data_IF_387538644494
#
_entry.id   IF_387538644494
#
_cell.length_a   1.000
_cell.length_b   1.000
_cell.length_c   1.000
_cell.angle_alpha   90.00
_cell.angle_beta   90.00
_cell.angle_gamma   90.00
#
_symmetry.space_group_name_H-M   'P 1'
#
loop_
_entity.id
_entity.type
_entity.pdbx_description
1 polymer ?
#
# COMPACT_ATOMS: atom_id res chain seq x y z
N UNK A 1 -10.09 13.81 16.63
CA UNK A 1 -9.28 13.29 15.99
C UNK A 1 -9.78 13.03 14.30
N UNK A 2 -8.42 13.18 13.31
CA UNK A 2 -8.42 12.86 12.32
C UNK A 2 -7.97 11.75 12.20
N UNK A 3 -9.21 10.59 11.26
CA UNK A 3 -8.80 9.52 10.50
C UNK A 3 -7.56 9.27 9.51
N UNK A 4 -6.80 9.43 9.79
CA UNK A 4 -5.68 9.40 9.44
C UNK A 4 -5.47 7.60 8.42
N UNK A 5 -5.70 7.04 7.43
CA UNK A 5 -6.44 6.00 6.75
C UNK A 5 -4.97 5.95 5.68
N UNK A 6 -3.93 4.91 5.93
CA UNK A 6 -3.33 4.62 4.90
C UNK A 6 -4.16 3.58 4.31
N UNK A 7 -3.78 3.52 2.77
CA UNK A 7 -4.48 2.10 2.11
C UNK A 7 -2.76 1.84 1.75
N UNK A 8 -2.58 0.22 1.99
CA UNK A 8 -1.74 -0.18 1.63
C UNK A 8 -1.93 -1.53 0.55
N UNK A 9 -0.79 -0.81 -0.37
CA UNK A 9 -0.74 -1.69 -1.91
C UNK A 9 0.17 -2.62 -1.67
N UNK A 10 -0.25 -4.05 -2.52
CA UNK A 10 1.05 -4.93 -3.09
C UNK A 10 1.11 -5.02 -4.56
N UNK A 11 1.84 -4.16 -5.23
CA UNK A 11 1.15 -3.65 -6.39
C UNK A 11 1.33 -5.09 -7.66
N UNK A 12 2.24 -6.00 -7.13
CA UNK A 12 2.38 -6.95 -8.23
C UNK A 12 2.34 -8.41 -7.47
N UNK A 13 1.26 -9.63 -7.73
CA UNK A 13 1.36 -10.62 -6.73
C UNK A 13 1.14 -11.82 -7.38
N UNK A 14 1.25 -13.02 -7.55
CA UNK A 14 1.08 -14.14 -7.86
C UNK A 14 -0.14 -14.54 -8.39
N UNK A 15 -1.37 -14.44 -9.12
CA UNK A 15 -2.81 -14.65 -8.68
C UNK A 15 -3.25 -16.28 -8.05
N UNK A 16 -2.47 -17.02 -7.69
CA UNK A 16 -2.32 -18.91 -7.19
C UNK A 16 -2.13 -18.26 -5.55
N UNK A 17 -1.82 -16.67 -5.28
CA UNK A 17 -1.81 -16.24 -3.86
C UNK A 17 -3.23 -15.98 -3.11
N UNK A 18 -3.47 -16.78 -2.40
CA UNK A 18 -5.03 -16.35 -1.78
C UNK A 18 -5.42 -15.26 -0.67
N UNK A 19 -6.61 -14.01 -0.90
CA UNK A 19 -6.42 -13.23 0.08
C UNK A 19 -6.49 -13.32 1.42
N UNK A 20 -6.82 -14.99 1.88
CA UNK A 20 -7.25 -15.59 3.08
C UNK A 20 -5.45 -15.54 3.66
N UNK A 21 -4.41 -15.93 2.81
CA UNK A 21 -3.58 -16.23 3.21
C UNK A 21 -2.44 -14.79 3.69
N UNK A 22 -2.72 -14.03 2.62
CA UNK A 22 -2.20 -12.67 2.38
C UNK A 22 -2.87 -12.15 4.18
N UNK A 23 -4.35 -11.78 4.42
CA UNK A 23 -5.11 -11.52 5.67
C UNK A 23 -4.22 -12.03 6.68
N UNK A 24 -3.99 -13.57 6.63
CA UNK A 24 -2.97 -14.33 7.83
C UNK A 24 -1.52 -13.46 7.97
N UNK A 25 -0.75 -13.28 6.78
CA UNK A 25 0.26 -12.68 7.40
C UNK A 25 0.34 -11.34 7.53
N UNK A 26 -0.63 -10.23 7.31
CA UNK A 26 -0.78 -8.97 7.99
C UNK A 26 -1.36 -8.91 8.91
N UNK A 27 -1.98 -9.85 9.32
CA UNK A 27 -2.54 -9.67 10.27
C UNK A 27 -1.51 -10.20 11.99
N UNK A 28 -0.59 -11.29 11.20
CA UNK A 28 0.75 -11.78 12.34
C UNK A 28 1.47 -10.59 12.39
N UNK A 29 1.42 -9.52 11.69
CA UNK A 29 2.83 -8.01 11.73
C UNK A 29 2.00 -7.42 12.84
N UNK A 30 0.90 -7.40 13.44
CA UNK A 30 0.02 -6.62 14.67
C UNK A 30 0.30 -5.53 14.35
N UNK A 31 0.13 -4.42 13.18
CA UNK A 31 0.12 -3.27 12.61
C UNK A 31 -1.33 -2.29 13.06
N UNK A 32 -2.61 -3.20 13.13
CA UNK A 32 -3.48 -2.82 12.95
C UNK A 32 -4.91 -3.99 12.65
N UNK A 33 -5.60 -3.73 12.05
CA UNK A 33 -6.78 -4.46 11.18
C UNK A 33 -7.05 -3.97 10.13
N UNK A 34 -7.18 -5.36 9.27
CA UNK A 34 -7.92 -4.98 7.95
C UNK A 34 -9.12 -4.74 7.64
N UNK A 35 -9.72 -3.34 7.35
CA UNK A 35 -10.96 -2.66 7.11
C UNK A 35 -12.16 -3.61 5.89
N UNK A 36 -10.72 -3.77 5.24
CA UNK A 36 -11.21 -3.60 3.56
C UNK A 36 -9.89 -4.34 2.30
N UNK A 37 -10.56 -5.39 1.76
CA UNK A 37 -9.04 -5.95 0.69
C UNK A 37 -9.93 -6.15 -0.52
N UNK A 38 -8.39 -5.67 -1.41
CA UNK A 38 -9.62 -5.76 -3.00
C UNK A 38 -8.88 -6.54 -3.26
N UNK A 39 -8.59 -7.51 -4.61
CA UNK A 39 -7.98 -7.85 -5.36
C UNK A 39 -8.32 -7.77 -6.73
N UNK A 40 -7.55 -7.01 -7.70
CA UNK A 40 -7.50 -6.32 -8.63
C UNK A 40 -6.26 -6.96 -9.61
N UNK A 41 -7.38 -7.69 -10.85
CA UNK A 41 -6.13 -8.28 -11.80
C UNK A 41 -5.09 -7.31 -12.61
N UNK A 42 -4.13 -7.52 -12.76
CA UNK A 42 -3.44 -7.03 -13.87
C UNK A 42 -3.64 -6.67 -15.36
N UNK A 43 -3.91 -5.58 -15.88
CA UNK A 43 -4.96 -5.46 -17.01
C UNK A 43 -4.44 -6.14 -18.44
N UNK A 44 -2.31 -5.64 -18.19
CA UNK A 44 -1.65 -7.05 -19.00
C UNK A 44 -0.73 -8.43 -18.95
N UNK A 45 -1.14 -8.41 -17.02
CA UNK A 45 -0.64 -9.98 -16.90
C UNK A 45 -1.59 -10.61 -16.09
N UNK A 46 -2.64 -11.12 -16.68
CA UNK A 46 -3.85 -12.03 -15.85
C UNK A 46 -2.81 -13.47 -14.84
N UNK A 47 -1.64 -13.17 -14.89
CA UNK A 47 -1.48 -14.05 -13.82
C UNK A 47 -0.34 -13.78 -12.65
N UNK A 48 -1.18 -12.25 -12.63
CA UNK A 48 -0.51 -11.30 -11.46
C UNK A 48 -2.07 -10.38 -11.42
N UNK A 49 -1.92 -10.71 -9.87
CA UNK A 49 -3.07 -9.02 -9.42
C UNK A 49 -2.34 -8.17 -8.59
N UNK A 50 -3.22 -7.46 -8.37
CA UNK A 50 -2.66 -6.24 -7.00
C UNK A 50 -3.37 -6.45 -6.17
N UNK A 51 -3.01 -6.19 -4.55
CA UNK A 51 -3.58 -6.09 -2.96
C UNK A 51 -3.98 -4.76 -3.25
N UNK A 52 -4.97 -4.13 -2.96
CA UNK A 52 -5.42 -2.95 -2.04
C UNK A 52 -6.05 -3.24 -0.92
N UNK A 53 -5.26 -2.87 0.22
CA UNK A 53 -6.10 -2.87 1.56
C UNK A 53 -6.22 -1.76 2.19
N UNK A 54 -7.00 -1.66 2.73
CA UNK A 54 -7.49 -0.27 3.97
C UNK A 54 -7.08 -0.79 5.43
N UNK A 55 -6.20 -0.34 6.14
CA UNK A 55 -5.71 -0.90 7.41
C UNK A 55 -5.94 0.38 8.36
N UNK A 56 -6.87 -0.12 9.51
CA UNK A 56 -7.08 0.60 11.28
C UNK A 56 -5.57 0.50 11.39
N UNK A 57 -5.00 1.31 11.57
CA UNK A 57 -3.24 1.29 12.15
C UNK A 57 -3.36 1.59 13.32
N UNK A 58 -2.73 0.48 14.31
CA UNK A 58 -2.75 0.46 15.42
C UNK A 58 -1.66 1.18 16.17
N UNK A 59 -1.71 2.65 15.98
CA UNK A 59 -0.69 3.51 16.40
C UNK A 59 0.21 4.02 17.41
N UNK A 60 -0.80 2.77 18.56
CA UNK A 60 0.64 2.80 20.20
C UNK A 60 1.47 2.06 19.74
N UNK A 61 1.77 1.16 18.87
CA UNK A 61 2.75 0.08 18.85
C UNK A 61 3.63 0.78 18.03
N UNK A 62 5.51 0.92 18.57
CA UNK A 62 6.01 1.71 17.75
C UNK A 62 6.86 1.23 16.48
N UNK A 63 6.78 -0.21 16.34
CA UNK A 63 6.85 -0.70 14.96
C UNK A 63 5.82 -0.52 13.97
N UNK A 64 4.47 0.09 14.37
CA UNK A 64 3.48 -0.04 13.41
C UNK A 64 3.65 1.74 12.98
N UNK A 65 3.80 2.94 14.37
CA UNK A 65 4.02 4.04 14.00
C UNK A 65 5.08 4.50 12.90
N UNK A 66 6.52 3.26 13.12
CA UNK A 66 7.52 3.20 12.25
C UNK A 66 7.27 3.15 10.62
N UNK A 67 6.12 1.89 10.17
CA UNK A 67 5.96 1.60 9.41
C UNK A 67 4.92 2.63 8.67
N UNK A 68 4.29 2.66 9.34
CA UNK A 68 3.29 4.13 9.22
C UNK A 68 3.77 5.44 8.36
N UNK A 69 4.94 5.96 9.11
CA UNK A 69 5.93 6.97 8.94
C UNK A 69 6.38 6.83 7.39
N UNK A 70 7.14 5.72 7.44
CA UNK A 70 7.54 5.34 6.18
C UNK A 70 6.47 5.56 4.29
N UNK A 71 5.55 4.95 5.05
CA UNK A 71 4.29 4.88 4.45
C UNK A 71 3.91 6.51 3.73
N UNK A 72 4.24 7.25 5.12
CA UNK A 72 3.37 8.23 4.60
C UNK A 72 4.80 9.20 3.87
N UNK A 73 5.89 9.21 4.15
CA UNK A 73 6.90 9.39 3.03
C UNK A 73 7.39 8.92 1.58
N UNK A 74 5.99 8.33 1.29
CA UNK A 74 5.63 7.24 -0.29
C UNK A 74 6.86 6.18 -0.11
N UNK A 75 7.26 5.62 0.63
CA UNK A 75 8.69 5.18 0.68
C UNK A 75 8.27 3.28 0.73
N UNK A 76 9.17 2.39 0.42
CA UNK A 76 8.30 1.13 0.46
C UNK A 76 8.26 0.54 1.82
N UNK A 77 7.86 -0.41 1.80
CA UNK A 77 8.39 -1.60 2.91
C UNK A 77 8.42 -3.20 2.58
N UNK A 78 9.56 -3.95 3.26
CA UNK A 78 9.32 -5.71 2.72
C UNK A 78 8.14 -6.17 3.88
N UNK A 79 7.20 -7.02 4.00
CA UNK A 79 6.60 -7.62 4.41
C UNK A 79 7.36 -9.21 4.34
N UNK A 80 7.98 -10.24 4.75
CA UNK A 80 8.31 -11.43 5.02
C UNK A 80 7.41 -12.31 5.36
N UNK A 81 6.99 -13.20 3.87
CA UNK A 81 5.63 -13.78 4.31
C UNK A 81 6.36 -15.71 4.70
N UNK A 82 7.47 -15.54 3.92
CA UNK A 82 8.50 -17.16 4.02
C UNK A 82 10.01 -16.73 3.75
N UNK A 83 10.80 -16.99 4.91
CA UNK A 83 12.09 -16.47 4.40
C UNK A 83 12.79 -17.14 3.27
N UNK A 84 13.94 -16.48 2.74
CA UNK A 84 14.06 -15.50 2.27
C UNK A 84 13.18 -14.32 1.61
N UNK A 85 12.03 -15.15 1.33
CA UNK A 85 10.71 -14.13 0.87
C UNK A 85 9.82 -13.31 0.92
N UNK A 86 9.70 -11.87 0.39
CA UNK A 86 8.97 -11.29 0.75
C UNK A 86 8.29 -10.26 -0.26
N UNK A 87 7.22 -9.67 -0.06
CA UNK A 87 6.34 -8.57 -0.73
C UNK A 87 6.46 -6.99 -0.40
N UNK A 88 6.78 -6.18 -1.91
CA UNK A 88 7.21 -5.23 -1.30
C UNK A 88 5.61 -4.83 -1.21
N UNK A 89 5.63 -3.39 -0.45
CA UNK A 89 4.63 -3.28 -0.03
C UNK A 89 4.77 -1.45 -0.31
N UNK A 90 3.67 -0.50 -0.46
CA UNK A 90 3.91 0.87 -0.89
C UNK A 90 2.13 1.34 -0.33
N UNK A 91 2.42 2.46 0.06
CA UNK A 91 1.03 3.54 -0.27
C UNK A 91 0.40 3.58 -1.56
N UNK A 92 -0.95 3.15 -1.52
CA UNK A 92 -2.01 3.69 -2.47
C UNK A 92 -2.05 4.66 -2.63
N UNK A 93 -1.82 5.48 -3.86
CA UNK A 93 -2.20 6.25 -4.57
C UNK A 93 -3.30 6.12 -5.43
N UNK A 94 -4.71 6.86 -5.13
CA UNK A 94 -5.41 7.28 -6.26
C UNK A 94 -4.74 7.57 -7.50
N UNK A 95 -4.21 7.52 -8.50
CA UNK A 95 -4.00 8.66 -9.63
C UNK A 95 -5.45 9.04 -9.67
N UNK A 96 -5.07 10.40 -10.15
CA UNK A 96 -5.87 11.25 -10.92
C UNK A 96 -6.40 10.88 -12.10
N UNK A 97 -7.79 10.62 -12.71
CA UNK A 97 -7.69 10.60 -14.08
C UNK A 97 -7.11 11.73 -14.51
N UNK A 98 -6.99 12.58 -14.45
CA UNK A 98 -6.28 13.87 -15.24
C UNK A 98 -4.88 13.84 -15.29
N UNK A 99 -4.19 13.16 -14.28
CA UNK A 99 -2.59 12.96 -14.14
C UNK A 99 -2.19 11.66 -14.57
N UNK A 100 -3.15 11.00 -15.27
CA UNK A 100 -2.71 9.93 -16.06
C UNK A 100 -2.44 10.19 -17.09
N UNK A 101 -3.71 11.37 -17.83
CA UNK A 101 -3.76 12.15 -19.53
C UNK A 101 -1.63 12.62 -19.51
N UNK A 102 -1.41 13.10 -18.65
CA UNK A 102 -0.30 14.27 -18.37
C UNK A 102 1.33 13.55 -18.21
N UNK A 103 1.46 11.68 -17.59
CA UNK A 103 2.24 11.05 -16.94
C UNK A 103 3.16 11.95 -15.86
N UNK A 104 2.48 12.48 -15.06
CA UNK A 104 3.24 13.30 -14.05
C UNK A 104 3.38 12.68 -12.84
N UNK A 105 4.22 12.57 -11.97
CA UNK A 105 4.32 11.92 -10.65
C UNK A 105 3.21 12.37 -9.87
N UNK A 106 2.89 11.62 -9.38
CA UNK A 106 1.73 12.85 -8.18
C UNK A 106 2.80 13.23 -6.95
N UNK A 107 4.01 12.89 -6.96
CA UNK A 107 5.27 13.40 -5.70
C UNK A 107 5.58 14.64 -6.37
N UNK A 108 5.67 14.58 -7.45
CA UNK A 108 6.29 15.86 -8.31
C UNK A 108 5.50 17.06 -8.35
N UNK A 109 3.96 17.07 -8.92
CA UNK A 109 3.00 17.80 -8.58
C UNK A 109 2.72 18.34 -7.12
N UNK A 110 2.74 17.92 -6.24
CA UNK A 110 2.23 18.55 -4.92
C UNK A 110 3.65 19.30 -4.45
N UNK A 111 5.17 18.76 -5.20
CA UNK A 111 6.31 19.80 -5.00
C UNK A 111 5.90 21.15 -5.87
N UNK A 112 5.31 21.05 -7.06
CA UNK A 112 5.05 22.26 -7.71
C UNK A 112 4.03 23.26 -7.26
N UNK A 113 3.05 23.16 -7.01
CA UNK A 113 2.13 24.06 -5.87
C UNK A 113 2.59 24.05 -4.50
N UNK A 114 3.93 23.84 -4.01
CA UNK A 114 4.34 24.18 -2.54
C UNK A 114 5.17 25.87 -3.08
N UNK A 115 6.08 25.44 -4.33
CA UNK A 115 6.22 26.43 -4.93
C UNK A 115 6.07 27.20 -5.32
N UNK A 116 4.53 27.65 -5.72
CA UNK A 116 3.63 28.43 -6.02
C UNK A 116 2.83 29.35 -5.45
N UNK A 117 3.23 29.00 -4.04
CA UNK A 117 2.26 29.37 -3.03
C UNK A 117 3.20 30.56 -1.98
#
# INVERSE_FOLDING_TARGET
MQNQTIVLCIPKLSFNISSEYIINIIQKMNIGTIDTLHEIPLKYNKNYKRIIMRINWNLESSQSKRIYSILNENKSIKIVYDMPWYWVCVKYIRQNAKERINGLDPSLSKLIENINT
#
